data_IF_776712223833
#
_entry.id   IF_776712223833
#
_cell.length_a   1.000
_cell.length_b   1.000
_cell.length_c   1.000
_cell.angle_alpha   90.00
_cell.angle_beta   90.00
_cell.angle_gamma   90.00
#
_symmetry.space_group_name_H-M   'P 1'
#
loop_
_entity.id
_entity.type
_entity.pdbx_description
1 polymer ?
#
# COMPACT_ATOMS: atom_id res chain seq x y z
N UNK A 1 1.30 42.80 47.52
CA UNK A 1 1.68 41.67 47.99
C UNK A 1 0.57 40.47 47.88
N UNK A 2 0.79 39.23 46.94
CA UNK A 2 1.43 38.26 47.12
C UNK A 2 0.65 37.70 48.02
N UNK A 3 -0.08 36.54 48.08
CA UNK A 3 0.07 35.10 47.27
C UNK A 3 -1.30 34.04 47.70
N UNK A 4 -1.80 33.16 46.99
CA UNK A 4 -1.30 31.88 46.92
C UNK A 4 -2.60 30.83 47.17
N UNK A 5 -3.52 30.36 46.38
CA UNK A 5 -3.71 28.63 46.55
C UNK A 5 -5.17 28.37 47.76
N UNK A 6 -5.83 27.51 47.67
CA UNK A 6 -5.93 26.21 46.40
C UNK A 6 -7.31 25.54 46.75
N UNK A 7 -8.28 24.92 45.16
CA UNK A 7 -8.92 23.48 45.09
C UNK A 7 -9.77 23.11 46.70
N UNK A 8 -11.23 22.71 46.75
CA UNK A 8 -11.18 21.67 46.05
C UNK A 8 -12.90 21.56 46.18
N UNK A 9 -13.70 21.08 45.11
CA UNK A 9 -14.36 19.75 44.63
C UNK A 9 -15.38 20.18 43.60
N UNK A 10 -14.90 19.74 42.18
CA UNK A 10 -15.50 19.21 41.37
C UNK A 10 -15.80 17.80 41.39
N UNK A 11 -17.54 18.00 41.23
CA UNK A 11 -17.91 16.42 40.45
C UNK A 11 -19.19 16.13 40.72
N UNK A 12 -19.84 16.40 39.23
CA UNK A 12 -21.04 15.42 38.82
C UNK A 12 -22.29 16.60 38.37
N UNK A 13 -23.12 16.11 37.10
CA UNK A 13 -23.77 16.18 36.31
C UNK A 13 -23.63 17.80 35.36
N UNK A 14 -22.81 17.13 34.46
CA UNK A 14 -22.72 17.45 32.88
C UNK A 14 -22.75 16.84 32.10
N UNK A 15 -23.23 15.75 31.95
CA UNK A 15 -23.30 14.32 30.73
C UNK A 15 -24.19 14.62 30.14
N UNK A 16 -24.48 14.57 28.82
CA UNK A 16 -25.02 14.84 27.55
C UNK A 16 -25.35 16.43 26.69
N UNK A 17 -24.36 16.83 26.14
CA UNK A 17 -25.12 17.19 24.71
C UNK A 17 -23.96 17.32 23.96
N UNK A 18 -23.47 16.23 23.62
CA UNK A 18 -22.33 15.92 22.30
C UNK A 18 -22.67 14.87 21.16
N UNK A 19 -23.89 15.52 20.32
CA UNK A 19 -24.31 14.53 19.38
C UNK A 19 -24.61 15.19 18.01
N UNK A 20 -25.18 16.99 18.16
CA UNK A 20 -25.69 17.27 16.66
C UNK A 20 -24.71 18.06 16.19
N UNK A 21 -23.16 18.04 15.60
CA UNK A 21 -22.31 18.17 15.26
C UNK A 21 -21.90 17.43 14.13
N UNK A 22 -22.23 15.58 14.31
CA UNK A 22 -21.42 15.17 13.33
C UNK A 22 -22.81 14.68 11.97
N UNK A 23 -23.61 14.92 12.43
CA UNK A 23 -24.47 14.82 11.15
C UNK A 23 -25.03 16.02 10.58
N UNK A 24 -24.75 17.20 11.28
CA UNK A 24 -24.91 18.37 10.00
C UNK A 24 -23.44 18.34 8.93
N UNK A 25 -22.22 18.20 9.88
CA UNK A 25 -20.99 17.89 9.35
C UNK A 25 -21.22 16.77 7.87
N UNK A 26 -22.03 15.23 8.22
CA UNK A 26 -22.28 14.75 7.12
C UNK A 26 -23.26 15.06 6.07
N UNK A 27 -24.49 16.01 6.29
CA UNK A 27 -25.36 16.41 5.06
C UNK A 27 -24.64 17.66 4.57
N UNK A 28 -23.63 18.43 5.48
CA UNK A 28 -22.99 19.29 4.03
C UNK A 28 -21.61 18.99 3.23
N UNK A 29 -21.09 17.54 3.60
CA UNK A 29 -20.35 16.97 2.78
C UNK A 29 -20.93 16.06 1.81
N UNK A 30 -22.59 15.86 1.45
CA UNK A 30 -23.21 15.41 0.73
C UNK A 30 -23.58 16.34 -0.10
N UNK A 31 -24.50 17.47 0.49
CA UNK A 31 -25.34 18.52 -0.15
C UNK A 31 -23.80 19.07 -1.16
N UNK A 32 -22.63 19.18 -0.67
CA UNK A 32 -21.28 19.71 -1.65
C UNK A 32 -20.89 18.14 -2.77
N UNK A 33 -20.57 17.20 -2.35
CA UNK A 33 -20.61 16.02 -2.96
C UNK A 33 -21.82 15.88 -4.01
N UNK A 34 -23.20 16.24 -3.87
CA UNK A 34 -24.29 16.28 -4.63
C UNK A 34 -24.06 17.66 -5.61
N UNK A 35 -23.63 18.82 -5.04
CA UNK A 35 -23.49 19.62 -6.21
C UNK A 35 -22.64 19.56 -7.22
N UNK A 36 -21.38 19.10 -6.60
CA UNK A 36 -19.92 19.14 -7.63
C UNK A 36 -20.45 17.45 -8.50
N UNK A 37 -21.17 16.80 -8.08
CA UNK A 37 -21.50 15.66 -9.04
C UNK A 37 -22.29 16.59 -9.83
N UNK A 38 -23.38 17.32 -9.22
CA UNK A 38 -24.34 18.04 -10.52
C UNK A 38 -23.49 18.85 -11.95
N UNK A 39 -22.65 19.56 -11.18
CA UNK A 39 -21.63 20.26 -12.18
C UNK A 39 -21.07 19.96 -12.78
N UNK A 40 -20.32 18.42 -12.88
CA UNK A 40 -19.66 17.38 -13.41
C UNK A 40 -20.63 16.71 -14.38
N UNK A 41 -21.76 16.33 -13.95
CA UNK A 41 -22.83 15.80 -15.15
C UNK A 41 -23.29 16.78 -16.05
N UNK A 42 -23.51 18.45 -15.98
CA UNK A 42 -23.88 19.46 -16.70
C UNK A 42 -22.58 19.56 -17.48
N UNK A 43 -21.99 19.81 -17.08
CA UNK A 43 -20.65 19.85 -18.02
C UNK A 43 -20.46 18.64 -19.23
N UNK A 44 -19.90 17.34 -18.08
CA UNK A 44 -19.96 16.19 -19.12
C UNK A 44 -21.33 15.70 -20.32
N UNK A 45 -22.62 16.22 -19.89
CA UNK A 45 -23.32 15.56 -20.63
C UNK A 45 -23.86 17.16 -21.10
N UNK A 46 -23.48 18.35 -21.53
CA UNK A 46 -23.83 18.99 -22.29
C UNK A 46 -23.70 19.29 -24.04
N UNK A 47 -23.45 18.15 -24.53
CA UNK A 47 -23.69 18.30 -26.02
C UNK A 47 -24.02 16.56 -25.80
N UNK A 48 -25.55 16.00 -25.64
CA UNK A 48 -26.24 15.45 -26.05
C UNK A 48 -27.65 14.98 -26.25
N UNK A 49 -27.88 15.57 -28.31
CA UNK A 49 -29.66 15.45 -28.55
C UNK A 49 -30.05 14.15 -27.49
N UNK A 50 -31.32 14.56 -27.17
CA UNK A 50 -32.66 13.33 -26.78
C UNK A 50 -33.30 12.15 -27.90
N UNK A 51 -32.67 11.35 -27.13
CA UNK A 51 -33.38 10.32 -28.13
C UNK A 51 -32.85 9.03 -27.82
N UNK A 52 -32.27 8.37 -26.91
CA UNK A 52 -32.94 6.97 -26.87
C UNK A 52 -32.25 6.44 -25.45
N UNK A 53 -33.93 5.88 -25.13
CA UNK A 53 -34.15 4.89 -23.99
C UNK A 53 -33.55 3.70 -23.85
N UNK A 54 -32.37 2.77 -23.24
CA UNK A 54 -32.92 1.43 -22.81
C UNK A 54 -32.01 1.10 -21.75
N UNK A 55 -32.57 0.86 -20.66
CA UNK A 55 -31.85 -0.54 -19.69
C UNK A 55 -31.99 -2.10 -20.50
N UNK A 56 -30.80 -2.58 -19.84
CA UNK A 56 -30.88 -3.85 -19.25
C UNK A 56 -31.03 -5.22 -20.31
N UNK A 57 -29.80 -5.46 -21.06
CA UNK A 57 -29.15 -7.30 -20.59
C UNK A 57 -30.05 -8.50 -21.70
N UNK A 58 -29.23 -8.37 -22.71
CA UNK A 58 -28.49 -9.80 -22.45
C UNK A 58 -28.32 -10.24 -23.99
N UNK A 59 -26.82 -11.02 -23.94
CA UNK A 59 -26.63 -10.81 -25.47
C UNK A 59 -26.63 -12.20 -26.18
N UNK A 60 -26.56 -12.04 -27.29
CA UNK A 60 -26.26 -13.11 -28.43
C UNK A 60 -25.56 -12.63 -29.60
N UNK A 61 -24.61 -13.39 -30.24
CA UNK A 61 -23.87 -13.03 -31.50
C UNK A 61 -25.06 -12.08 -32.32
N UNK A 62 -24.31 -10.79 -33.21
CA UNK A 62 -24.49 -10.31 -34.28
C UNK A 62 -23.74 -9.32 -34.95
N UNK A 63 -22.98 -9.45 -35.75
CA UNK A 63 -22.19 -9.01 -37.09
C UNK A 63 -22.53 -7.09 -36.98
N UNK A 64 -22.47 -6.36 -36.29
CA UNK A 64 -23.23 -5.15 -36.39
C UNK A 64 -22.02 -3.96 -37.05
N UNK A 65 -22.04 -3.74 -37.99
CA UNK A 65 -20.87 -2.39 -38.16
C UNK A 65 -21.54 -1.26 -37.68
N UNK A 66 -20.98 -1.28 -37.31
CA UNK A 66 -20.73 0.39 -36.18
C UNK A 66 -19.69 1.66 -36.50
N UNK A 67 -20.11 2.49 -37.33
CA UNK A 67 -19.45 3.52 -38.00
C UNK A 67 -18.56 3.69 -36.68
N UNK A 68 -17.39 4.14 -37.03
CA UNK A 68 -16.15 4.84 -37.24
C UNK A 68 -15.64 5.81 -36.32
N UNK A 69 -15.46 5.11 -35.06
CA UNK A 69 -14.93 5.34 -33.89
C UNK A 69 -13.34 4.46 -34.23
N UNK A 70 -12.10 5.36 -34.20
CA UNK A 70 -11.11 4.54 -34.42
C UNK A 70 -10.51 4.04 -33.59
N UNK A 71 -10.35 2.46 -33.39
CA UNK A 71 -9.54 2.06 -32.10
C UNK A 71 -8.35 1.95 -32.38
N UNK A 72 -8.07 2.16 -30.65
CA UNK A 72 -6.32 2.18 -30.40
C UNK A 72 -5.82 0.81 -31.12
N UNK A 73 -5.43 0.47 -32.40
CA UNK A 73 -4.80 -0.95 -32.43
C UNK A 73 -3.15 -0.77 -32.90
N UNK A 74 -2.58 0.74 -32.74
CA UNK A 74 -1.24 1.07 -32.34
C UNK A 74 -0.77 1.51 -31.45
N UNK A 75 0.67 1.92 -31.05
CA UNK A 75 1.13 2.84 -30.37
C UNK A 75 2.10 1.72 -29.09
N UNK A 76 2.86 2.23 -28.70
CA UNK A 76 3.98 0.98 -27.98
C UNK A 76 3.97 1.14 -26.39
N UNK A 77 2.63 1.91 -26.21
CA UNK A 77 2.51 1.84 -24.97
C UNK A 77 3.47 2.98 -23.78
N UNK A 78 3.49 2.85 -22.86
CA UNK A 78 4.07 3.93 -22.06
C UNK A 78 5.48 3.33 -21.61
N UNK A 79 6.65 3.97 -21.59
CA UNK A 79 7.77 3.48 -21.49
C UNK A 79 7.92 4.32 -19.78
N UNK A 80 7.78 3.30 -18.71
CA UNK A 80 8.01 3.76 -17.41
C UNK A 80 9.86 3.84 -17.05
N UNK A 81 10.37 5.13 -17.35
CA UNK A 81 11.85 5.30 -16.54
C UNK A 81 11.81 6.15 -15.05
N UNK A 82 12.14 5.56 -14.12
CA UNK A 82 12.36 6.27 -13.16
C UNK A 82 12.86 7.89 -13.40
N UNK A 83 12.00 9.25 -12.71
CA UNK A 83 12.82 10.31 -13.14
C UNK A 83 13.95 10.25 -12.67
N UNK A 84 14.68 11.22 -12.72
CA UNK A 84 16.03 11.92 -13.24
C UNK A 84 15.93 12.28 -11.81
N UNK A 85 16.69 12.29 -10.43
CA UNK A 85 16.69 13.11 -9.08
C UNK A 85 17.25 14.37 -9.49
N UNK A 86 19.00 13.93 -10.22
CA UNK A 86 19.49 15.51 -10.36
C UNK A 86 19.29 16.51 -11.04
N UNK A 87 18.24 16.24 -12.62
CA UNK A 87 17.87 17.04 -13.30
C UNK A 87 16.58 17.97 -12.14
N UNK A 88 15.74 16.65 -11.66
CA UNK A 88 15.04 17.31 -10.82
C UNK A 88 15.14 18.62 -10.01
N UNK A 89 16.12 18.14 -8.75
CA UNK A 89 17.12 18.71 -8.28
C UNK A 89 16.78 20.11 -8.73
N UNK A 90 17.99 20.23 -10.28
CA UNK A 90 17.77 21.28 -10.64
C UNK A 90 17.34 22.65 -11.23
N UNK A 91 16.03 21.69 -11.34
CA UNK A 91 14.61 22.45 -12.15
C UNK A 91 13.95 22.86 -11.02
N UNK A 92 14.47 22.09 -9.83
CA UNK A 92 13.37 22.52 -8.42
C UNK A 92 13.65 24.02 -7.94
N UNK A 93 15.22 24.20 -8.11
CA UNK A 93 15.70 25.18 -7.48
C UNK A 93 16.12 26.17 -8.59
N UNK A 94 16.36 26.36 -9.78
CA UNK A 94 15.52 27.35 -10.88
C UNK A 94 14.05 27.91 -10.41
N UNK A 95 13.33 27.16 -10.71
CA UNK A 95 11.79 27.20 -10.69
C UNK A 95 11.82 28.11 -9.22
N UNK A 96 12.05 27.79 -8.38
CA UNK A 96 11.87 28.07 -6.69
C UNK A 96 12.47 29.46 -6.51
N UNK A 97 13.97 30.08 -7.35
CA UNK A 97 14.82 31.25 -7.65
C UNK A 97 13.73 31.98 -8.49
N UNK A 98 12.78 31.31 -9.40
CA UNK A 98 12.25 32.38 -9.84
C UNK A 98 11.05 32.78 -9.50
N UNK A 99 10.37 32.08 -8.10
CA UNK A 99 8.96 32.47 -7.57
C UNK A 99 7.95 31.12 -8.00
N UNK A 100 8.51 30.41 -9.14
CA UNK A 100 7.56 29.50 -9.81
C UNK A 100 7.24 28.18 -8.82
N UNK A 101 6.79 28.32 -7.91
CA UNK A 101 6.39 27.25 -6.33
C UNK A 101 5.66 26.08 -6.62
N UNK A 102 5.15 26.46 -8.09
CA UNK A 102 4.19 25.01 -8.30
C UNK A 102 5.18 23.93 -9.36
N UNK A 103 5.87 24.43 -10.20
CA UNK A 103 7.04 23.87 -10.47
C UNK A 103 8.49 23.01 -9.92
N UNK A 104 8.77 24.66 -9.43
CA UNK A 104 9.13 23.65 -7.88
C UNK A 104 8.85 22.94 -6.81
N UNK A 105 7.70 22.46 -6.42
CA UNK A 105 7.26 21.67 -5.68
C UNK A 105 6.93 19.87 -6.68
N UNK A 106 6.44 20.53 -8.25
CA UNK A 106 6.81 19.33 -8.26
C UNK A 106 7.68 18.21 -9.16
N UNK A 107 9.12 19.47 -9.10
CA UNK A 107 10.40 18.54 -9.47
C UNK A 107 10.88 18.18 -8.02
N UNK A 108 10.34 18.79 -6.85
CA UNK A 108 10.74 18.20 -5.80
C UNK A 108 10.14 16.77 -5.87
N UNK A 109 8.89 16.46 -5.95
CA UNK A 109 8.10 15.44 -6.01
C UNK A 109 8.56 14.38 -7.03
N UNK A 110 9.51 15.04 -8.04
CA UNK A 110 9.66 13.80 -9.62
C UNK A 110 11.00 13.19 -8.45
N UNK A 111 11.85 14.25 -8.23
CA UNK A 111 13.21 13.96 -7.62
C UNK A 111 12.87 12.78 -6.27
N UNK A 112 12.02 12.80 -5.32
CA UNK A 112 11.39 12.04 -4.49
C UNK A 112 11.19 10.69 -5.10
N UNK A 113 10.28 10.35 -6.30
CA UNK A 113 9.93 9.18 -6.57
C UNK A 113 11.39 8.57 -7.42
N UNK A 114 11.98 9.43 -7.79
CA UNK A 114 13.42 9.07 -8.43
C UNK A 114 13.71 8.11 -7.38
N UNK A 115 14.35 8.78 -6.64
CA UNK A 115 15.05 8.07 -4.76
C UNK A 115 14.24 6.79 -4.65
N UNK A 116 12.51 7.27 -4.83
CA UNK A 116 12.10 5.93 -4.48
C UNK A 116 12.07 4.71 -4.50
N UNK A 117 12.45 4.93 -5.97
CA UNK A 117 12.00 3.59 -7.00
C UNK A 117 13.60 3.34 -7.09
N UNK A 118 14.72 3.81 -6.83
CA UNK A 118 15.64 3.65 -6.68
C UNK A 118 16.17 2.58 -5.69
N UNK A 119 16.25 3.23 -4.48
CA UNK A 119 15.82 2.48 -3.26
C UNK A 119 15.23 1.19 -3.13
N UNK A 120 13.98 1.39 -3.72
CA UNK A 120 13.04 -0.24 -3.97
C UNK A 120 13.96 -1.37 -5.24
N UNK A 121 14.31 -0.83 -5.90
CA UNK A 121 15.32 -1.36 -6.77
C UNK A 121 16.60 -2.07 -6.51
N UNK A 122 17.51 -1.33 -5.44
CA UNK A 122 18.32 -1.66 -4.32
C UNK A 122 17.98 -2.72 -3.89
N UNK A 123 16.63 -2.64 -3.05
CA UNK A 123 16.17 -3.89 -2.36
C UNK A 123 15.76 -5.31 -2.93
N UNK A 124 14.99 -4.73 -3.98
CA UNK A 124 14.63 -5.81 -5.18
C UNK A 124 16.07 -6.81 -5.64
N UNK A 125 17.37 -5.57 -5.98
CA UNK A 125 18.55 -6.67 -6.72
C UNK A 125 19.34 -7.32 -5.13
N UNK A 126 18.76 -6.98 -4.17
CA UNK A 126 19.04 -7.90 -2.61
C UNK A 126 18.56 -8.97 -2.14
N UNK A 127 17.39 -8.93 -2.49
CA UNK A 127 16.65 -10.30 -2.86
C UNK A 127 17.16 -11.78 -3.05
N UNK A 128 17.78 -12.37 -3.36
CA UNK A 128 17.94 -13.96 -3.50
C UNK A 128 17.62 -14.38 -5.05
N UNK A 129 18.58 -14.74 -5.62
CA UNK A 129 18.17 -15.15 -6.86
C UNK A 129 17.37 -16.30 -7.01
N UNK A 130 17.42 -17.57 -5.50
CA UNK A 130 16.50 -18.37 -5.82
C UNK A 130 16.28 -18.63 -3.70
N UNK A 131 15.10 -19.36 -3.71
CA UNK A 131 14.77 -19.56 -2.27
C UNK A 131 14.28 -20.68 -2.42
N UNK A 132 14.92 -21.60 -1.51
CA UNK A 132 14.15 -22.88 -0.90
C UNK A 132 14.13 -23.81 -2.48
N UNK A 133 14.13 -24.02 -3.31
CA UNK A 133 14.35 -24.23 -4.97
C UNK A 133 13.76 -23.76 -5.76
N UNK A 134 13.33 -22.51 -5.08
CA UNK A 134 12.16 -21.78 -6.11
C UNK A 134 12.96 -20.58 -6.77
N UNK A 135 12.75 -20.69 -8.10
CA UNK A 135 13.52 -19.50 -9.13
C UNK A 135 13.11 -18.43 -9.02
N UNK A 136 13.47 -17.28 -9.32
CA UNK A 136 12.72 -16.26 -9.48
C UNK A 136 11.46 -15.71 -10.77
N UNK A 137 10.72 -15.38 -10.59
CA UNK A 137 9.87 -14.66 -11.94
C UNK A 137 10.30 -13.59 -12.09
N UNK A 138 11.45 -13.12 -12.80
CA UNK A 138 11.82 -11.87 -12.99
C UNK A 138 10.75 -10.84 -13.53
N UNK A 139 9.79 -11.23 -14.27
CA UNK A 139 8.64 -10.65 -15.18
C UNK A 139 7.63 -10.40 -14.13
N UNK A 140 7.70 -10.89 -13.05
CA UNK A 140 6.54 -10.41 -11.85
C UNK A 140 7.18 -9.52 -10.78
N UNK A 141 8.67 -9.07 -11.06
CA UNK A 141 9.31 -8.10 -9.98
C UNK A 141 8.80 -6.78 -10.17
N UNK A 142 8.30 -5.93 -9.38
CA UNK A 142 7.27 -4.73 -9.00
C UNK A 142 8.09 -3.74 -8.22
N UNK A 143 8.57 -3.03 -9.07
CA UNK A 143 8.76 -1.38 -7.57
C UNK A 143 7.25 -0.40 -8.01
N UNK A 144 6.75 -0.05 -6.94
CA UNK A 144 5.76 0.93 -7.11
C UNK A 144 6.12 1.89 -5.69
N UNK A 145 6.08 3.81 -6.41
CA UNK A 145 5.37 4.27 -5.38
C UNK A 145 4.39 5.15 -5.82
N UNK A 146 3.39 4.87 -4.44
CA UNK A 146 2.15 5.57 -4.62
C UNK A 146 2.09 7.12 -3.91
N UNK A 147 2.59 7.51 -3.09
CA UNK A 147 2.15 8.00 -1.80
C UNK A 147 3.97 9.15 -1.78
N UNK A 148 3.52 10.40 -1.10
CA UNK A 148 4.75 10.93 -0.49
C UNK A 148 5.44 10.75 0.71
N UNK A 149 6.87 10.66 0.23
CA UNK A 149 7.71 10.78 1.44
C UNK A 149 7.64 9.23 1.78
N UNK A 150 8.42 7.99 1.09
CA UNK A 150 8.14 6.52 0.84
C UNK A 150 6.64 5.87 1.47
N UNK A 151 6.20 6.84 1.98
CA UNK A 151 4.21 6.45 2.06
C UNK A 151 3.89 5.48 0.84
N UNK A 152 3.84 4.59 0.53
CA UNK A 152 3.50 3.08 -0.48
C UNK A 152 4.15 3.18 -1.37
N UNK A 153 5.52 2.89 -1.29
CA UNK A 153 6.57 2.14 -1.64
C UNK A 153 6.40 0.95 -1.58
N UNK A 154 6.38 -0.17 -2.42
CA UNK A 154 6.18 -1.84 -2.63
C UNK A 154 6.66 -2.14 -3.43
N UNK A 155 7.99 -2.89 -2.91
CA UNK A 155 8.30 -3.79 -3.73
C UNK A 155 8.20 -5.17 -3.40
N UNK A 156 7.48 -6.11 -4.73
CA UNK A 156 7.02 -7.33 -4.52
C UNK A 156 8.73 -7.98 -5.84
N UNK A 157 8.38 -9.56 -5.19
CA UNK A 157 9.38 -10.55 -6.03
C UNK A 157 8.65 -11.81 -5.65
N UNK A 158 8.56 -12.46 -7.04
CA UNK A 158 7.79 -13.62 -7.09
C UNK A 158 9.18 -14.89 -6.88
N UNK A 159 8.68 -15.84 -6.09
CA UNK A 159 9.82 -17.59 -6.40
C UNK A 159 8.57 -18.35 -6.82
N UNK A 160 9.02 -19.11 -7.56
CA UNK A 160 8.34 -20.48 -8.44
C UNK A 160 9.01 -21.53 -9.05
N UNK A 161 8.35 -22.47 -8.64
CA UNK A 161 8.71 -23.74 -9.49
C UNK A 161 7.69 -24.31 -10.39
N UNK A 162 7.98 -25.11 -11.63
CA UNK A 162 7.04 -26.45 -12.13
C UNK A 162 6.00 -27.14 -11.11
N UNK A 163 6.82 -27.26 -10.15
CA UNK A 163 6.07 -28.36 -9.01
C UNK A 163 4.83 -27.47 -8.56
N UNK A 164 4.52 -26.56 -8.88
CA UNK A 164 3.09 -25.43 -8.29
C UNK A 164 3.22 -25.10 -6.69
N UNK A 165 4.71 -24.55 -6.21
CA UNK A 165 4.93 -24.08 -5.14
C UNK A 165 5.33 -22.38 -5.61
N UNK A 166 4.93 -21.49 -4.77
CA UNK A 166 5.18 -20.27 -5.04
C UNK A 166 5.02 -19.56 -3.47
N UNK A 167 6.64 -18.31 -3.71
CA UNK A 167 6.77 -17.47 -2.15
C UNK A 167 6.53 -16.34 -2.93
N UNK A 168 5.75 -15.61 -2.73
CA UNK A 168 5.74 -14.20 -2.91
C UNK A 168 6.20 -12.77 -1.60
N UNK A 169 6.98 -12.18 -2.22
CA UNK A 169 7.42 -11.58 -1.06
C UNK A 169 7.06 -10.28 -1.03
N UNK A 170 6.57 -9.04 -0.37
CA UNK A 170 6.14 -7.93 -0.62
C UNK A 170 7.24 -6.99 0.93
N UNK A 171 7.79 -6.29 0.42
CA UNK A 171 7.84 -5.57 1.39
C UNK A 171 7.23 -4.13 1.30
N UNK A 172 6.67 -3.05 1.93
CA UNK A 172 5.79 -2.13 1.98
C UNK A 172 6.26 -1.43 3.39
N UNK A 173 6.03 -0.23 2.89
CA UNK A 173 6.15 1.16 4.03
C UNK A 173 4.75 1.64 3.62
N UNK A 174 3.89 1.02 5.10
CA UNK A 174 2.26 1.32 5.20
C UNK A 174 2.20 1.55 7.04
N UNK A 175 2.25 2.59 7.54
CA UNK A 175 1.80 2.75 8.61
C UNK A 175 0.72 2.44 8.82
N UNK A 176 -0.25 2.28 8.26
CA UNK A 176 -1.83 1.36 8.43
C UNK A 176 -1.35 0.27 8.56
N UNK A 177 -0.77 -0.28 8.29
CA UNK A 177 -1.13 -1.72 8.74
C UNK A 177 0.30 -2.62 9.50
N UNK A 178 1.38 -1.22 9.66
CA UNK A 178 2.06 -1.51 11.36
C UNK A 178 1.28 -1.33 12.22
N UNK A 179 0.55 -0.26 12.10
CA UNK A 179 -0.63 -0.26 13.47
C UNK A 179 -1.44 -1.73 14.19
N UNK A 180 -1.79 -2.04 12.94
CA UNK A 180 -2.49 -3.42 12.99
C UNK A 180 -1.39 -4.41 13.51
N UNK A 181 -0.30 -4.89 12.84
CA UNK A 181 0.56 -5.83 13.47
C UNK A 181 0.99 -5.38 14.61
N UNK A 182 1.04 -4.15 14.82
CA UNK A 182 2.23 -4.48 16.30
C UNK A 182 0.82 -4.22 17.03
N UNK A 183 -0.12 -3.89 16.80
CA UNK A 183 -1.50 -4.34 17.75
C UNK A 183 -2.05 -5.61 18.49
N UNK A 184 -1.54 -5.85 17.40
CA UNK A 184 -1.49 -7.61 17.10
C UNK A 184 -0.15 -8.63 17.73
N UNK A 185 0.83 -7.99 17.70
CA UNK A 185 2.34 -8.48 18.44
C UNK A 185 2.03 -8.22 19.98
N UNK A 186 1.59 -7.03 20.37
CA UNK A 186 0.96 -6.50 21.60
C UNK A 186 0.01 -7.63 22.12
N UNK A 187 -0.99 -7.76 21.43
CA UNK A 187 -2.46 -8.33 21.89
C UNK A 187 -1.84 -10.31 21.65
N UNK A 188 -1.09 -10.44 20.89
CA UNK A 188 -1.20 -11.89 20.45
C UNK A 188 -0.31 -12.66 21.67
N UNK A 189 0.77 -11.79 22.42
CA UNK A 189 1.29 -12.25 23.52
C UNK A 189 0.65 -13.19 24.16
N UNK A 190 -0.48 -13.09 24.63
CA UNK A 190 -1.64 -13.31 25.64
C UNK A 190 -2.90 -14.23 24.84
N UNK A 191 -2.81 -14.79 23.76
CA UNK A 191 -3.91 -15.47 23.24
C UNK A 191 -3.26 -16.35 22.66
N UNK A 192 -2.85 -17.54 23.80
CA UNK A 192 -2.65 -18.83 22.91
C UNK A 192 -3.91 -20.08 23.72
N UNK A 193 -4.56 -20.66 22.67
CA UNK A 193 -5.66 -21.07 23.18
C UNK A 193 -5.30 -22.75 22.41
N UNK A 194 -5.47 -23.27 23.57
CA UNK A 194 -4.69 -24.85 23.44
C UNK A 194 -5.76 -25.72 22.96
N UNK A 195 -6.91 -25.31 22.87
CA UNK A 195 -7.90 -26.28 22.52
C UNK A 195 -9.24 -25.82 21.48
N UNK A 196 -8.26 -24.48 20.74
CA UNK A 196 -9.22 -23.87 19.46
C UNK A 196 -8.82 -23.92 17.99
N UNK A 197 -8.72 -23.60 16.93
CA UNK A 197 -8.46 -23.65 15.71
C UNK A 197 -7.53 -22.04 15.90
N UNK A 198 -6.62 -21.88 16.89
CA UNK A 198 -5.50 -21.23 16.15
C UNK A 198 -4.81 -21.12 14.74
N UNK A 199 -5.32 -20.35 13.89
CA UNK A 199 -4.79 -19.99 12.46
C UNK A 199 -3.36 -18.87 12.70
N UNK A 200 -2.94 -19.02 13.80
CA UNK A 200 -2.01 -18.01 13.42
C UNK A 200 -1.14 -17.67 15.05
N UNK A 201 -0.20 -17.33 14.78
CA UNK A 201 1.13 -17.25 16.39
C UNK A 201 2.34 -16.23 16.15
N UNK A 202 2.76 -15.95 16.69
CA UNK A 202 4.00 -15.09 16.95
C UNK A 202 5.25 -15.90 17.12
N UNK A 203 6.74 -16.21 15.96
CA UNK A 203 7.47 -16.70 15.61
C UNK A 203 8.82 -15.38 15.43
N UNK A 204 9.68 -16.48 15.32
CA UNK A 204 10.89 -15.16 15.05
C UNK A 204 11.17 -15.75 13.42
N UNK A 205 11.79 -15.15 12.94
CA UNK A 205 12.43 -14.82 11.87
C UNK A 205 13.84 -14.53 11.46
N UNK A 206 14.92 -14.64 11.77
CA UNK A 206 16.45 -14.56 11.93
C UNK A 206 16.59 -13.51 13.36
N UNK A 207 15.83 -14.11 14.12
CA UNK A 207 15.46 -13.05 15.20
C UNK A 207 14.67 -11.76 15.90
N UNK A 208 14.13 -11.69 14.18
CA UNK A 208 13.08 -10.49 14.27
C UNK A 208 11.85 -11.30 14.55
N UNK A 209 11.28 -10.62 15.85
CA UNK A 209 9.34 -11.16 15.96
C UNK A 209 8.69 -10.86 14.56
N UNK A 210 8.28 -11.68 14.15
CA UNK A 210 7.07 -12.25 13.46
C UNK A 210 5.54 -12.57 13.77
N UNK A 211 4.86 -12.66 12.91
CA UNK A 211 3.32 -13.17 12.85
C UNK A 211 3.46 -14.18 11.79
N UNK A 212 3.08 -15.04 12.60
CA UNK A 212 2.68 -16.66 10.79
C UNK A 212 1.21 -16.90 11.26
N UNK A 213 0.69 -16.27 10.07
CA UNK A 213 -0.65 -17.09 9.78
C UNK A 213 -1.18 -17.95 8.65
N UNK A 214 -1.67 -18.96 9.09
CA UNK A 214 -2.15 -20.18 7.78
C UNK A 214 -3.65 -20.50 7.60
N UNK A 215 -4.11 -20.23 6.19
CA UNK A 215 -5.38 -20.66 5.71
C UNK A 215 -5.20 -21.51 4.52
N UNK A 216 -6.29 -22.48 4.96
CA UNK A 216 -6.01 -24.11 3.52
C UNK A 216 -6.39 -23.47 2.19
N UNK A 217 -6.83 -22.00 2.25
CA UNK A 217 -6.83 -21.89 0.41
C UNK A 217 -6.07 -20.99 -0.39
N UNK A 218 -5.01 -20.17 1.20
CA UNK A 218 -4.18 -18.94 0.46
C UNK A 218 -2.40 -19.69 0.87
N UNK A 219 -2.58 -20.94 1.68
CA UNK A 219 -1.20 -21.07 2.87
C UNK A 219 -1.19 -20.72 3.75
N UNK A 220 0.50 -20.51 3.82
CA UNK A 220 1.02 -19.67 5.35
C UNK A 220 0.75 -17.80 4.46
N UNK A 221 1.10 -17.42 5.80
CA UNK A 221 1.87 -15.89 5.51
C UNK A 221 2.61 -15.63 6.68
N UNK A 222 3.72 -14.66 6.75
CA UNK A 222 4.84 -14.42 7.50
C UNK A 222 4.76 -12.90 7.34
N UNK A 223 4.20 -12.14 8.39
CA UNK A 223 4.58 -10.95 8.41
C UNK A 223 5.69 -10.51 9.51
N UNK A 224 6.66 -9.50 9.11
CA UNK A 224 7.90 -9.45 9.80
C UNK A 224 7.96 -7.96 9.77
N UNK A 225 7.73 -6.53 10.68
CA UNK A 225 8.02 -5.95 11.10
C UNK A 225 9.26 -5.42 11.16
N UNK A 226 9.75 -3.89 9.70
CA UNK A 226 11.26 -3.91 9.77
C UNK A 226 11.15 -2.63 10.62
N UNK A 227 11.60 -1.79 11.45
CA UNK A 227 11.18 -0.80 12.09
C UNK A 227 10.28 -0.37 12.53
N UNK A 228 9.78 0.93 12.18
CA UNK A 228 8.78 2.21 12.43
C UNK A 228 7.62 2.01 11.50
N UNK A 229 8.15 1.88 10.42
CA UNK A 229 6.79 2.51 8.87
C UNK A 229 7.08 1.58 7.93
N UNK A 230 8.03 -0.36 8.39
CA UNK A 230 8.36 -0.94 6.78
C UNK A 230 7.65 -2.26 7.61
N UNK A 231 7.02 -3.07 6.61
CA UNK A 231 6.32 -4.72 6.69
C UNK A 231 7.38 -5.07 5.39
N UNK A 232 7.60 -6.58 5.59
CA UNK A 232 8.12 -7.65 5.15
C UNK A 232 7.14 -8.70 5.12
N UNK A 233 6.45 -9.24 4.16
CA UNK A 233 5.43 -9.96 4.24
C UNK A 233 5.67 -11.35 3.14
N UNK A 234 5.68 -12.41 3.54
CA UNK A 234 6.00 -13.68 2.99
C UNK A 234 4.81 -14.21 2.46
N UNK A 235 4.51 -14.86 1.35
CA UNK A 235 3.25 -15.46 1.25
C UNK A 235 3.28 -16.82 0.77
N UNK A 236 3.45 -17.74 1.07
CA UNK A 236 3.82 -19.25 0.78
C UNK A 236 2.75 -19.80 0.53
N UNK A 237 2.74 -20.36 -0.56
CA UNK A 237 1.42 -21.41 -1.75
C UNK A 237 2.25 -22.80 -1.38
N UNK A 238 1.25 -23.69 -1.36
CA UNK A 238 2.07 -25.39 -1.53
C UNK A 238 3.35 -25.80 -0.61
N UNK A 239 3.87 -24.77 0.53
CA UNK A 239 4.80 -25.52 1.40
C UNK A 239 3.69 -26.28 2.59
N UNK A 240 4.33 -27.72 2.98
CA UNK A 240 3.94 -28.40 3.48
C UNK A 240 3.94 -28.07 4.85
N UNK A 241 4.53 -27.52 5.68
CA UNK A 241 4.90 -27.22 6.89
C UNK A 241 5.29 -25.51 7.49
N UNK A 242 5.15 -25.31 8.42
CA UNK A 242 5.55 -24.03 9.17
C UNK A 242 7.20 -24.20 9.00
N UNK A 243 8.20 -25.17 9.61
CA UNK A 243 9.03 -25.13 9.43
C UNK A 243 9.89 -24.86 8.07
N UNK A 244 8.94 -25.19 7.27
CA UNK A 244 9.79 -25.23 5.71
C UNK A 244 9.55 -23.79 5.23
N UNK A 245 8.00 -23.27 5.47
CA UNK A 245 8.20 -22.03 4.86
C UNK A 245 8.96 -20.55 5.70
N UNK A 246 9.07 -21.35 7.23
CA UNK A 246 10.18 -20.27 7.87
C UNK A 246 11.11 -20.14 7.59
N UNK A 247 12.00 -21.75 7.19
CA UNK A 247 12.78 -22.05 6.60
C UNK A 247 13.87 -20.78 5.19
N UNK A 248 12.25 -20.71 4.26
CA UNK A 248 12.38 -20.09 3.43
C UNK A 248 12.52 -18.86 3.31
N UNK A 249 11.70 -18.22 4.60
CA UNK A 249 11.94 -16.39 5.14
C UNK A 249 12.91 -16.42 5.34
N UNK A 250 14.02 -17.04 6.23
CA UNK A 250 14.87 -17.03 6.75
C UNK A 250 16.74 -16.86 5.86
N UNK A 251 15.83 -17.11 4.28
CA UNK A 251 17.11 -16.81 3.29
C UNK A 251 17.28 -15.26 3.23
N UNK A 252 15.66 -14.84 3.92
CA UNK A 252 16.25 -13.33 3.25
C UNK A 252 16.80 -12.54 4.19
N UNK A 253 17.84 -11.68 3.52
CA UNK A 253 18.79 -10.34 4.39
C UNK A 253 17.89 -9.66 5.04
N UNK A 254 17.31 -9.80 6.08
CA UNK A 254 16.34 -8.40 6.86
C UNK A 254 17.45 -7.18 7.17
N UNK A 255 18.47 -7.41 7.79
CA UNK A 255 19.55 -6.38 7.63
C UNK A 255 19.32 -5.44 7.05
N UNK A 256 20.22 -5.73 5.61
CA UNK A 256 20.83 -5.40 4.52
C UNK A 256 19.02 -4.59 3.77
N UNK A 257 17.90 -5.38 4.04
CA UNK A 257 16.66 -4.31 3.33
C UNK A 257 16.04 -3.39 4.54
N UNK A 258 16.76 -3.33 5.64
CA UNK A 258 16.32 -2.26 6.91
C UNK A 258 17.29 -1.22 6.80
N UNK A 259 18.59 -1.68 6.30
CA UNK A 259 19.20 -0.53 6.20
C UNK A 259 19.37 0.20 5.12
N UNK A 260 19.22 -0.34 3.58
CA UNK A 260 18.61 0.47 2.37
C UNK A 260 17.12 1.22 2.64
N UNK A 261 16.41 1.03 3.42
CA UNK A 261 15.34 1.10 3.41
C UNK A 261 14.99 2.82 5.09
N UNK A 262 16.50 2.51 5.41
CA UNK A 262 16.75 3.48 6.42
C UNK A 262 16.07 3.49 8.05
N UNK A 263 15.71 2.11 7.90
CA UNK A 263 14.80 1.69 9.22
C UNK A 263 15.46 0.95 10.32
N UNK A 264 15.35 1.42 11.31
CA UNK A 264 16.33 1.24 12.71
C UNK A 264 15.45 0.20 13.69
#
# INVERSE_FOLDING_TARGET
>A
MKKIHAAVIVTLMCGTAISTHAQMLNKLKQKVSEKTEQKANEILNGKKKPGDTNSGNTGNGGTSSTNGSPSNNTGGGLISTPPDVNQNLTDAEASYKSGSFGESRYAIQQAMLGIELEIGNRVLKSLPASISGLNTVAESDQVTSTGWGWAGLTIQRVYRNDADKQLTITIANNAMWMSAVNSYLAAGGYAQQSNGQQNWKQIKVKGNRAIIEYNEGSGYKISVPLGQSSLLVYEGINFASEPEITKAAEAVNIDAIKKELGEQ
#
